data_IF_256849775371
#
_entry.id   IF_256849775371
#
_cell.length_a   1.000
_cell.length_b   1.000
_cell.length_c   1.000
_cell.angle_alpha   90.00
_cell.angle_beta   90.00
_cell.angle_gamma   90.00
#
_symmetry.space_group_name_H-M   'P 1'
#
loop_
_entity.id
_entity.type
_entity.pdbx_description
1 polymer ?
#
# COMPACT_ATOMS: atom_id res chain seq x y z
N UNK A 1 -6.49 -20.26 6.42
CA UNK A 1 -5.39 -20.49 5.55
C UNK A 1 -4.48 -18.99 4.62
N UNK A 2 -3.18 -19.26 4.65
CA UNK A 2 -2.85 -17.97 4.58
C UNK A 2 -1.28 -18.92 4.06
N UNK A 3 -1.15 -17.43 3.01
CA UNK A 3 0.05 -17.84 2.03
C UNK A 3 1.01 -17.83 2.52
N UNK A 4 2.25 -18.65 2.78
CA UNK A 4 3.74 -18.70 3.54
C UNK A 4 5.03 -18.25 1.99
N UNK A 5 4.50 -18.82 1.51
CA UNK A 5 5.43 -18.33 0.15
C UNK A 5 5.23 -18.20 -1.12
N UNK A 6 5.94 -17.70 -2.59
CA UNK A 6 5.78 -17.69 -3.75
C UNK A 6 6.70 -17.88 -4.24
N UNK A 7 7.06 -18.67 -5.18
CA UNK A 7 7.80 -18.79 -6.05
C UNK A 7 7.69 -18.68 -7.48
N UNK A 8 8.18 -18.30 -8.59
CA UNK A 8 8.18 -17.97 -9.70
C UNK A 8 9.33 -18.07 -10.11
N UNK A 9 9.78 -19.00 -11.02
CA UNK A 9 10.82 -19.30 -12.22
C UNK A 9 10.56 -18.61 -13.79
N UNK A 10 11.55 -17.97 -14.04
CA UNK A 10 11.58 -18.06 -15.45
C UNK A 10 10.63 -16.95 -16.04
N UNK A 11 10.09 -15.86 -15.40
CA UNK A 11 8.87 -15.45 -15.70
C UNK A 11 9.54 -13.79 -16.86
N UNK A 12 8.82 -13.61 -17.78
CA UNK A 12 9.61 -13.61 -19.04
C UNK A 12 10.66 -13.89 -19.70
N UNK A 13 11.17 -14.95 -19.12
CA UNK A 13 12.33 -15.24 -19.81
C UNK A 13 13.85 -14.66 -18.96
N UNK A 14 13.80 -14.04 -17.55
CA UNK A 14 14.20 -13.51 -17.16
C UNK A 14 14.34 -13.06 -15.78
N UNK A 15 13.01 -13.30 -15.18
CA UNK A 15 12.99 -13.45 -13.75
C UNK A 15 12.87 -14.42 -13.07
N UNK A 16 13.56 -14.48 -11.56
CA UNK A 16 13.22 -15.68 -10.78
C UNK A 16 12.81 -14.84 -9.81
N UNK A 17 11.93 -15.38 -8.82
CA UNK A 17 11.35 -14.71 -8.18
C UNK A 17 11.26 -16.29 -6.60
N UNK A 18 11.54 -15.95 -5.27
CA UNK A 18 11.67 -16.63 -4.41
C UNK A 18 11.16 -15.46 -3.11
N UNK A 19 10.21 -15.70 -2.79
CA UNK A 19 9.59 -14.49 -1.76
C UNK A 19 8.24 -15.41 -0.49
N UNK A 20 8.93 -15.26 0.82
CA UNK A 20 8.88 -16.13 1.94
C UNK A 20 8.22 -14.65 2.15
N UNK A 21 6.65 -14.65 2.75
CA UNK A 21 5.55 -13.47 2.80
C UNK A 21 5.70 -13.57 4.92
N UNK A 22 6.57 -14.61 5.18
CA UNK A 22 6.04 -14.78 6.69
C UNK A 22 4.59 -14.85 7.44
N UNK A 23 4.41 -14.18 8.75
CA UNK A 23 3.23 -14.51 9.43
C UNK A 23 3.04 -13.00 9.75
N UNK A 24 3.10 -12.10 8.86
CA UNK A 24 2.73 -10.53 8.62
C UNK A 24 1.37 -10.18 8.61
N UNK A 25 0.20 -9.15 9.05
CA UNK A 25 -0.84 -9.29 8.65
C UNK A 25 -0.54 -8.18 7.20
N UNK A 26 0.69 -7.52 7.52
CA UNK A 26 0.89 -6.92 5.80
C UNK A 26 1.91 -7.18 5.57
N UNK A 27 2.24 -6.96 3.97
CA UNK A 27 3.25 -7.34 3.32
C UNK A 27 3.43 -6.15 2.27
N UNK A 28 4.50 -5.52 2.16
CA UNK A 28 4.82 -4.83 0.93
C UNK A 28 5.88 -5.22 0.08
N UNK A 29 5.92 -5.19 -1.42
CA UNK A 29 6.60 -6.05 -2.31
C UNK A 29 6.99 -4.46 -2.90
N UNK A 30 8.41 -4.47 -2.87
CA UNK A 30 9.15 -3.10 -3.73
C UNK A 30 10.36 -4.04 -4.74
N UNK A 31 10.45 -2.63 -5.61
CA UNK A 31 11.77 -2.95 -6.04
C UNK A 31 11.26 -2.23 -7.91
N UNK A 32 12.38 -2.08 -8.36
CA UNK A 32 12.63 -0.94 -9.68
C UNK A 32 11.77 -1.19 -10.11
N UNK A 33 10.96 -0.87 -11.09
CA UNK A 33 10.45 -0.25 -12.05
C UNK A 33 11.14 -1.22 -13.48
N UNK A 34 9.96 -1.94 -14.07
CA UNK A 34 10.05 -3.13 -14.75
C UNK A 34 10.34 -4.45 -14.14
N UNK A 35 10.06 -4.81 -13.13
CA UNK A 35 10.96 -5.92 -11.94
C UNK A 35 9.19 -6.77 -11.63
N UNK A 36 8.46 -6.94 -12.51
CA UNK A 36 7.46 -7.24 -12.70
C UNK A 36 6.40 -7.54 -11.55
N UNK A 37 6.63 -6.13 -10.07
CA UNK A 37 5.78 -6.75 -9.13
C UNK A 37 4.53 -6.28 -9.72
N UNK A 38 3.56 -5.64 -10.51
CA UNK A 38 2.50 -5.65 -10.68
C UNK A 38 1.91 -7.31 -11.29
N UNK A 39 2.48 -7.70 -11.88
CA UNK A 39 2.61 -9.05 -12.26
C UNK A 39 2.51 -10.02 -11.53
N UNK A 40 3.27 -9.89 -10.20
CA UNK A 40 3.58 -10.83 -9.36
C UNK A 40 1.90 -10.60 -8.45
N UNK A 41 1.35 -9.35 -8.69
CA UNK A 41 0.14 -9.39 -7.89
C UNK A 41 -1.06 -10.12 -8.59
N UNK A 42 -0.95 -9.40 -10.17
CA UNK A 42 -1.84 -10.22 -11.44
C UNK A 42 -1.57 -11.78 -10.83
N UNK A 43 -0.46 -12.62 -11.22
CA UNK A 43 -0.41 -13.74 -10.58
C UNK A 43 -1.33 -14.20 -9.50
N UNK A 44 -1.20 -13.56 -8.32
CA UNK A 44 -1.46 -14.16 -7.38
C UNK A 44 -3.18 -14.08 -7.52
N UNK A 45 -3.72 -12.88 -7.61
CA UNK A 45 -5.03 -12.43 -8.32
C UNK A 45 -5.71 -13.77 -8.73
N UNK A 46 -5.03 -14.06 -10.38
CA UNK A 46 -5.63 -14.72 -10.93
C UNK A 46 -5.73 -16.35 -10.41
N UNK A 47 -4.62 -16.52 -9.95
CA UNK A 47 -4.82 -18.10 -9.25
C UNK A 47 -5.87 -18.12 -7.94
N UNK A 48 -6.05 -17.26 -7.57
CA UNK A 48 -7.30 -17.84 -6.41
C UNK A 48 -8.61 -17.21 -7.04
N UNK A 49 -8.73 -15.89 -7.89
CA UNK A 49 -9.75 -16.32 -8.41
C UNK A 49 -9.92 -17.72 -9.56
N UNK A 50 -9.37 -18.34 -9.88
CA UNK A 50 -9.42 -19.67 -10.28
C UNK A 50 -9.24 -20.11 -11.75
N UNK A 51 -9.01 -18.51 -12.67
CA UNK A 51 -8.57 -18.06 -13.46
C UNK A 51 -7.38 -18.72 -14.33
N UNK A 52 -7.58 -19.98 -15.15
CA UNK A 52 -6.62 -20.35 -15.21
C UNK A 52 -6.39 -20.26 -16.70
N UNK A 53 -7.13 -19.42 -17.87
CA UNK A 53 -6.85 -19.01 -18.61
C UNK A 53 -5.83 -17.46 -18.66
N UNK A 54 -5.61 -17.04 -18.00
CA UNK A 54 -4.33 -15.74 -17.77
C UNK A 54 -2.82 -16.72 -17.89
N UNK A 55 -2.76 -17.77 -17.18
CA UNK A 55 -1.72 -18.84 -17.19
C UNK A 55 -1.36 -19.13 -18.53
N UNK A 56 -1.94 -19.38 -19.90
CA UNK A 56 -1.63 -19.93 -21.47
C UNK A 56 -0.76 -18.34 -21.74
N UNK A 57 -1.28 -17.41 -21.54
CA UNK A 57 -0.29 -16.36 -22.22
C UNK A 57 0.96 -15.99 -21.58
N UNK A 58 0.96 -15.80 -20.26
CA UNK A 58 2.05 -15.33 -19.13
C UNK A 58 3.00 -16.58 -19.95
N UNK A 59 4.18 -15.64 -19.68
CA UNK A 59 5.43 -16.66 -20.25
C UNK A 59 6.30 -16.94 -19.10
N UNK A 60 6.32 -18.03 -18.72
CA UNK A 60 7.11 -18.29 -16.55
C UNK A 60 7.12 -19.84 -17.58
N UNK A 61 8.15 -20.40 -16.54
CA UNK A 61 8.11 -22.09 -16.17
C UNK A 61 7.68 -23.03 -15.43
N UNK A 62 7.52 -22.15 -14.38
CA UNK A 62 6.63 -22.99 -13.15
C UNK A 62 6.66 -21.54 -12.04
N UNK A 63 5.37 -21.44 -11.21
CA UNK A 63 4.79 -20.99 -10.11
C UNK A 63 4.34 -21.60 -9.16
N UNK A 64 4.98 -21.43 -7.85
CA UNK A 64 4.39 -22.19 -6.61
C UNK A 64 3.96 -21.45 -5.64
N UNK A 65 3.18 -21.81 -5.17
CA UNK A 65 2.33 -21.29 -3.91
C UNK A 65 2.37 -22.36 -2.77
N UNK A 66 3.17 -21.63 -1.71
CA UNK A 66 3.20 -22.54 -0.36
C UNK A 66 1.93 -21.96 0.84
N UNK A 67 1.00 -22.69 1.09
CA UNK A 67 -0.08 -22.32 1.72
C UNK A 67 0.54 -23.30 3.25
N UNK A 68 -0.36 -22.86 4.04
CA UNK A 68 -0.42 -23.64 5.51
C UNK A 68 -0.19 -25.26 5.33
N UNK A 69 -1.22 -25.69 4.51
CA UNK A 69 -1.55 -26.81 4.30
C UNK A 69 -1.37 -27.64 3.11
N UNK A 70 -1.02 -26.91 1.69
CA UNK A 70 -1.45 -27.25 0.45
C UNK A 70 0.26 -26.55 -0.34
N UNK A 71 0.80 -26.98 -1.37
CA UNK A 71 1.51 -26.84 -1.82
C UNK A 71 1.09 -26.63 -3.27
N UNK A 72 0.47 -25.75 -4.10
CA UNK A 72 -0.49 -25.72 -5.70
C UNK A 72 1.29 -25.07 -6.78
N UNK A 73 1.32 -26.05 -7.71
CA UNK A 73 2.35 -25.44 -8.52
C UNK A 73 1.45 -25.80 -9.74
N UNK A 74 2.03 -24.65 -10.34
CA UNK A 74 1.55 -24.45 -11.87
C UNK A 74 2.96 -24.33 -12.81
N UNK A 75 2.61 -25.19 -13.70
CA UNK A 75 3.87 -25.34 -14.69
C UNK A 75 3.58 -25.16 -16.15
N UNK A 76 4.05 -24.51 -16.95
CA UNK A 76 4.42 -24.73 -18.74
C UNK A 76 4.89 -25.68 -19.28
N UNK A 77 3.88 -26.56 -19.98
CA UNK A 77 4.25 -28.17 -20.64
C UNK A 77 4.73 -27.59 -22.21
N UNK A 78 5.26 -28.45 -22.99
CA UNK A 78 5.62 -28.05 -23.85
C UNK A 78 5.32 -27.98 -25.16
N UNK A 79 3.83 -28.06 -25.27
CA UNK A 79 2.23 -28.10 -25.92
C UNK A 79 1.51 -26.70 -25.73
N UNK A 80 2.17 -26.02 -25.23
CA UNK A 80 1.71 -24.60 -24.80
C UNK A 80 0.06 -24.87 -23.36
N UNK A 81 0.11 -26.38 -23.09
CA UNK A 81 -0.58 -26.74 -22.26
C UNK A 81 -0.26 -25.75 -20.64
N UNK A 82 -1.01 -25.64 -19.56
CA UNK A 82 -0.71 -25.43 -18.17
C UNK A 82 -0.71 -26.97 -17.62
N UNK A 83 -0.36 -26.69 -16.65
CA UNK A 83 -0.35 -28.09 -15.71
C UNK A 83 -0.57 -27.90 -14.27
N UNK A 84 -1.48 -27.79 -13.27
CA UNK A 84 -1.74 -27.33 -12.02
C UNK A 84 -1.78 -28.64 -11.42
N UNK A 85 -0.83 -28.68 -10.55
CA UNK A 85 -0.34 -29.58 -9.71
C UNK A 85 -0.95 -29.18 -8.22
N UNK A 86 -1.67 -29.76 -7.44
CA UNK A 86 -1.86 -29.55 -5.57
C UNK A 86 -1.46 -31.09 -5.07
N UNK A 87 -0.63 -30.32 -4.20
CA UNK A 87 -0.32 -31.35 -3.09
C UNK A 87 -0.90 -31.15 -1.39
N UNK A 88 -1.58 -31.82 -1.11
CA UNK A 88 -2.04 -31.92 0.36
C UNK A 88 -1.27 -32.53 0.98
N UNK A 89 -0.77 -31.54 2.06
CA UNK A 89 -0.23 -32.52 3.18
C UNK A 89 -0.27 -32.93 4.25
N UNK A 90 -1.73 -32.62 4.34
CA UNK A 90 -2.78 -32.99 5.80
C UNK A 90 -3.33 -34.69 5.44
N UNK A 91 -3.85 -34.81 3.98
CA UNK A 91 -4.22 -36.08 3.41
C UNK A 91 -3.25 -36.83 2.81
N UNK A 92 -1.95 -36.13 2.57
CA UNK A 92 -0.75 -36.90 1.91
C UNK A 92 -1.33 -37.24 0.55
N UNK A 93 -2.49 -36.53 -0.38
CA UNK A 93 -3.09 -36.54 -1.47
C UNK A 93 -2.26 -35.23 -2.67
N UNK A 94 -1.52 -36.08 -3.63
CA UNK A 94 -1.30 -35.52 -4.59
C UNK A 94 -2.42 -35.52 -5.81
N UNK A 95 -3.20 -34.32 -6.45
CA UNK A 95 -3.67 -34.32 -7.53
C UNK A 95 -3.09 -33.35 -8.59
N UNK A 96 -3.35 -33.77 -10.04
CA UNK A 96 -3.20 -32.87 -11.26
C UNK A 96 -4.31 -33.16 -12.50
N UNK A 97 -3.95 -31.94 -12.60
CA UNK A 97 -5.27 -31.46 -13.87
C UNK A 97 -4.53 -30.44 -15.04
N UNK A 98 -4.41 -31.16 -15.89
CA UNK A 98 -4.00 -30.44 -17.42
C UNK A 98 -4.62 -29.70 -18.23
N UNK A 99 -4.44 -28.36 -18.45
CA UNK A 99 -5.32 -27.62 -19.32
C UNK A 99 -4.97 -27.57 -20.17
N UNK A 100 -5.76 -27.50 -21.08
CA UNK A 100 -5.33 -26.99 -22.82
C UNK A 100 -6.02 -25.88 -23.45
N UNK A 101 -5.68 -24.86 -24.24
CA UNK A 101 -5.72 -23.77 -24.56
C UNK A 101 -6.89 -24.20 -25.86
N UNK A 102 -8.22 -23.77 -25.39
CA UNK A 102 -8.85 -23.65 -26.37
C UNK A 102 -8.60 -22.65 -27.51
N UNK A 103 -8.28 -22.93 -28.66
CA UNK A 103 -7.87 -22.14 -29.93
C UNK A 103 -9.37 -21.32 -30.32
N UNK A 104 -10.54 -21.50 -30.02
CA UNK A 104 -11.82 -20.84 -30.20
C UNK A 104 -11.96 -19.56 -29.51
N UNK A 105 -10.49 -18.82 -28.69
CA UNK A 105 -10.71 -18.20 -28.04
C UNK A 105 -9.68 -16.94 -28.14
N UNK A 106 -9.42 -16.89 -29.72
CA UNK A 106 -8.53 -15.52 -30.15
C UNK A 106 -9.57 -14.39 -29.68
N UNK A 107 -9.69 -13.66 -28.74
CA UNK A 107 -9.98 -12.23 -29.36
C UNK A 107 -8.79 -11.66 -27.42
N UNK A 108 -7.90 -11.25 -27.83
CA UNK A 108 -6.94 -10.73 -26.70
C UNK A 108 -7.55 -9.92 -26.23
N UNK A 109 -7.33 -9.92 -24.62
CA UNK A 109 -8.27 -9.16 -24.03
C UNK A 109 -7.34 -7.62 -23.76
N UNK A 110 -6.09 -7.95 -23.87
CA UNK A 110 -5.23 -6.98 -23.59
C UNK A 110 -5.05 -6.11 -24.99
N UNK A 111 -5.34 -6.67 -26.10
CA UNK A 111 -5.35 -5.77 -27.10
C UNK A 111 -6.85 -5.36 -26.97
N UNK A 112 -8.27 -5.41 -26.49
CA UNK A 112 -9.13 -4.92 -26.30
C UNK A 112 -9.49 -3.56 -25.38
N UNK A 113 -8.66 -3.71 -24.18
CA UNK A 113 -8.96 -3.21 -23.18
C UNK A 113 -7.74 -1.30 -23.64
N UNK A 114 -7.03 -1.55 -24.67
CA UNK A 114 -6.20 -0.11 -25.31
C UNK A 114 -6.75 -0.01 -26.25
N UNK A 115 -7.67 -0.81 -27.35
CA UNK A 115 -8.64 0.19 -28.15
C UNK A 115 -9.89 0.93 -27.50
N UNK A 116 -10.50 -0.02 -26.14
CA UNK A 116 -11.54 0.84 -25.36
C UNK A 116 -11.11 2.08 -24.60
N UNK A 117 -9.95 2.00 -24.11
CA UNK A 117 -9.18 3.40 -23.49
C UNK A 117 -9.06 4.46 -25.21
N UNK A 118 -8.83 4.08 -26.22
CA UNK A 118 -8.33 4.58 -27.35
C UNK A 118 -10.16 5.34 -27.51
N UNK A 119 -10.86 5.01 -28.01
CA UNK A 119 -12.18 5.05 -27.82
C UNK A 119 -12.86 6.13 -26.80
N UNK A 120 -12.10 6.15 -25.56
CA UNK A 120 -12.57 6.68 -24.37
C UNK A 120 -11.66 8.63 -24.49
N UNK A 121 -11.19 7.87 -25.31
CA UNK A 121 -9.99 9.55 -24.82
C UNK A 121 -10.03 9.79 -26.58
N UNK A 122 -10.37 9.85 -27.58
CA UNK A 122 -10.67 10.61 -29.02
C UNK A 122 -11.97 10.75 -29.10
N UNK A 123 -12.62 12.31 -29.20
CA UNK A 123 -13.25 12.26 -29.95
C UNK A 123 -14.09 12.41 -31.09
N UNK A 124 -12.88 11.82 -31.80
CA UNK A 124 -12.87 11.97 -33.76
C UNK A 124 -12.56 9.91 -33.99
N UNK A 125 -13.47 9.64 -33.89
CA UNK A 125 -13.82 8.31 -34.22
C UNK A 125 -13.96 7.90 -35.91
N UNK A 126 -13.54 9.26 -36.64
CA UNK A 126 -13.10 9.30 -37.81
C UNK A 126 -11.92 8.26 -38.74
N UNK A 127 -11.15 8.08 -37.61
CA UNK A 127 -9.96 7.31 -38.59
C UNK A 127 -9.87 5.81 -39.38
N UNK A 128 -10.68 4.99 -38.24
CA UNK A 128 -10.94 3.86 -38.30
C UNK A 128 -12.30 3.04 -39.36
N UNK A 129 -12.22 2.97 -40.71
CA UNK A 129 -13.03 2.21 -41.60
C UNK A 129 -13.94 1.44 -41.15
N UNK A 130 -13.81 0.52 -39.83
CA UNK A 130 -14.70 -0.39 -39.38
C UNK A 130 -16.48 0.37 -38.29
N UNK A 131 -15.67 1.15 -37.67
CA UNK A 131 -16.33 2.17 -36.87
C UNK A 131 -17.33 3.19 -37.59
N UNK A 132 -17.03 3.34 -39.04
CA UNK A 132 -18.15 4.53 -39.61
C UNK A 132 -19.51 3.62 -39.47
N UNK A 133 -19.83 2.23 -39.45
CA UNK A 133 -21.00 2.01 -39.70
C UNK A 133 -22.01 2.03 -38.67
N UNK A 134 -21.72 2.25 -37.23
CA UNK A 134 -22.23 2.15 -36.30
C UNK A 134 -22.32 3.29 -35.01
N UNK A 135 -23.62 3.10 -34.49
CA UNK A 135 -23.46 4.15 -33.75
C UNK A 135 -22.46 4.67 -32.34
N UNK A 136 -22.10 5.55 -32.20
CA UNK A 136 -21.35 5.65 -30.83
C UNK A 136 -22.27 4.79 -29.55
N UNK A 137 -23.80 4.67 -29.33
CA UNK A 137 -23.58 4.21 -28.15
C UNK A 137 -24.62 3.43 -28.30
N UNK A 138 -24.80 2.75 -29.67
CA UNK A 138 -24.76 0.62 -29.86
C UNK A 138 -23.25 -0.02 -29.77
N UNK A 139 -22.56 0.49 -30.39
CA UNK A 139 -21.13 0.00 -29.91
C UNK A 139 -21.23 0.19 -28.74
N UNK A 140 -20.99 1.30 -27.73
CA UNK A 140 -21.15 0.54 -26.37
C UNK A 140 -21.86 0.01 -25.40
N UNK A 141 -23.15 -0.13 -26.08
CA UNK A 141 -23.90 -1.23 -25.55
C UNK A 141 -23.48 -2.73 -26.13
N UNK A 142 -23.04 -2.93 -27.13
CA UNK A 142 -22.97 -3.83 -27.89
C UNK A 142 -21.46 -4.36 -27.52
N UNK A 143 -20.90 -3.73 -27.41
CA UNK A 143 -19.59 -3.99 -26.19
C UNK A 143 -19.78 -4.26 -24.49
N UNK A 144 -20.78 -3.49 -24.47
CA UNK A 144 -21.18 -4.01 -22.71
C UNK A 144 -22.16 -5.20 -22.58
N UNK A 145 -23.15 -5.13 -23.71
CA UNK A 145 -23.31 -6.57 -23.41
C UNK A 145 -22.51 -7.80 -23.98
N UNK A 146 -21.71 -7.83 -24.72
CA UNK A 146 -19.83 -8.63 -25.39
C UNK A 146 -19.56 -8.87 -23.44
N UNK A 147 -19.10 -8.12 -22.99
CA UNK A 147 -18.28 -8.07 -21.87
C UNK A 147 -18.96 -8.35 -20.74
N UNK A 148 -20.13 -8.49 -20.44
CA UNK A 148 -21.46 -9.29 -19.47
C UNK A 148 -21.74 -10.31 -19.95
N UNK A 149 -21.28 -10.77 -21.63
CA UNK A 149 -21.70 -12.63 -21.98
C UNK A 149 -20.31 -12.93 -21.89
N UNK A 150 -19.44 -12.44 -22.14
CA UNK A 150 -17.93 -12.49 -21.44
C UNK A 150 -17.79 -13.17 -20.52
N UNK A 151 -17.72 -12.45 -19.44
CA UNK A 151 -17.37 -12.32 -18.34
C UNK A 151 -18.48 -13.34 -17.42
N UNK A 152 -19.38 -13.79 -18.09
CA UNK A 152 -20.15 -15.24 -17.57
C UNK A 152 -20.05 -16.30 -18.09
N UNK A 153 -19.33 -16.17 -19.10
CA UNK A 153 -19.05 -17.60 -19.66
C UNK A 153 -17.52 -17.66 -19.52
N UNK A 154 -16.84 -17.32 -19.37
CA UNK A 154 -15.56 -17.21 -19.54
C UNK A 154 -14.40 -18.35 -18.98
N UNK A 155 -14.41 -18.83 -17.64
CA UNK A 155 -13.07 -19.78 -16.85
C UNK A 155 -13.19 -20.72 -17.34
N UNK A 156 -12.29 -21.64 -17.46
CA UNK A 156 -12.38 -23.46 -17.18
C UNK A 156 -12.95 -23.14 -15.90
N UNK A 157 -14.15 -23.88 -16.22
CA UNK A 157 -14.64 -24.35 -14.76
C UNK A 157 -14.26 -26.06 -14.38
N UNK A 158 -13.10 -25.84 -13.62
CA UNK A 158 -12.91 -27.05 -13.03
C UNK A 158 -13.34 -27.43 -11.99
N UNK A 159 -13.63 -28.48 -11.65
CA UNK A 159 -14.64 -29.34 -10.16
C UNK A 159 -13.12 -29.29 -9.45
N UNK A 160 -11.96 -29.61 -10.30
CA UNK A 160 -10.85 -29.46 -9.57
C UNK A 160 -10.20 -28.43 -8.86
N UNK A 161 -10.40 -27.03 -9.41
CA UNK A 161 -9.92 -26.01 -8.86
C UNK A 161 -11.00 -25.28 -8.18
N UNK A 162 -12.09 -25.84 -8.09
CA UNK A 162 -12.91 -25.21 -7.03
C UNK A 162 -12.62 -26.39 -5.46
N UNK A 163 -11.76 -27.58 -5.86
CA UNK A 163 -12.15 -28.74 -4.70
C UNK A 163 -10.71 -28.33 -4.07
N UNK A 164 -9.70 -27.66 -5.13
CA UNK A 164 -8.32 -27.95 -4.19
C UNK A 164 -7.31 -26.74 -4.31
N UNK A 165 -8.31 -25.59 -4.68
CA UNK A 165 -7.98 -24.02 -3.85
C UNK A 165 -9.43 -23.56 -3.20
N UNK A 166 -9.08 -22.94 -1.92
CA UNK A 166 -9.62 -22.33 -1.30
C UNK A 166 -10.21 -21.42 -2.07
N UNK A 167 -11.46 -21.33 -1.29
CA UNK A 167 -12.26 -19.85 -1.39
C UNK A 167 -11.70 -18.51 -0.68
N UNK A 168 -11.38 -17.84 -1.52
CA UNK A 168 -10.84 -16.77 -0.80
C UNK A 168 -11.62 -15.36 -0.87
N UNK A 169 -11.75 -14.53 0.08
CA UNK A 169 -12.36 -13.01 -0.59
C UNK A 169 -11.18 -12.52 -0.83
N UNK A 170 -11.10 -12.49 -2.25
CA UNK A 170 -9.81 -11.14 -2.43
C UNK A 170 -10.71 -10.38 -3.25
N UNK A 171 -9.91 -8.85 -2.59
CA UNK A 171 -10.20 -7.45 -3.53
C UNK A 171 -8.36 -6.96 -4.07
N UNK A 172 -8.62 -7.25 -5.69
CA UNK A 172 -7.07 -6.63 -5.92
C UNK A 172 -7.50 -5.52 -6.01
N UNK A 173 -6.80 -4.37 -6.00
CA UNK A 173 -6.88 -2.92 -6.02
C UNK A 173 -5.58 -2.40 -6.88
N UNK A 174 -6.02 -2.47 -7.98
CA UNK A 174 -4.91 -2.07 -9.35
C UNK A 174 -4.62 -0.17 -8.67
N UNK A 175 -3.28 0.27 -9.26
CA UNK A 175 -2.72 1.53 -9.03
C UNK A 175 -2.92 2.62 -9.65
N UNK A 176 -4.07 2.24 -10.65
CA UNK A 176 -4.83 3.21 -11.72
C UNK A 176 -6.19 4.08 -10.98
N UNK A 177 -6.33 3.56 -9.46
CA UNK A 177 -7.91 4.02 -9.16
C UNK A 177 -7.93 5.45 -9.06
N UNK A 178 -7.08 6.39 -9.20
CA UNK A 178 -6.50 7.40 -8.25
C UNK A 178 -6.85 8.43 -9.71
N UNK A 179 -7.21 8.13 -10.40
CA UNK A 179 -7.43 8.84 -11.65
C UNK A 179 -9.06 8.65 -11.78
N UNK A 180 -9.85 9.23 -10.86
CA UNK A 180 -11.78 9.52 -10.85
C UNK A 180 -12.14 9.90 -12.34
N UNK A 181 -12.12 9.74 -13.11
CA UNK A 181 -12.27 10.35 -14.41
C UNK A 181 -13.84 11.30 -14.67
N UNK A 182 -14.68 10.86 -13.57
CA UNK A 182 -15.81 11.05 -13.22
C UNK A 182 -16.03 12.36 -12.44
N UNK A 183 -15.12 12.36 -11.08
CA UNK A 183 -14.89 13.26 -9.97
C UNK A 183 -14.31 14.30 -9.72
N UNK A 184 -14.90 15.25 -9.38
CA UNK A 184 -13.98 16.40 -9.85
C UNK A 184 -13.02 16.48 -8.09
N UNK A 185 -12.42 15.46 -7.61
CA UNK A 185 -11.46 15.52 -6.88
C UNK A 185 -10.96 14.21 -6.79
N UNK A 186 -9.77 13.91 -6.72
CA UNK A 186 -9.15 12.82 -6.45
C UNK A 186 -9.08 12.02 -5.42
N UNK A 187 -9.14 11.24 -5.08
CA UNK A 187 -8.51 10.22 -3.84
C UNK A 187 -6.98 10.73 -3.09
N UNK A 188 -6.21 11.22 -4.23
CA UNK A 188 -5.04 11.43 -3.30
C UNK A 188 -5.42 13.26 -2.93
N UNK A 189 -6.24 13.85 -3.40
CA UNK A 189 -6.75 15.09 -3.07
C UNK A 189 -7.07 15.26 -1.96
N UNK A 190 -8.62 14.05 -1.86
CA UNK A 190 -8.79 14.57 -0.21
C UNK A 190 -8.66 13.49 1.04
N UNK A 191 -6.81 12.71 0.59
CA UNK A 191 -6.74 12.55 1.69
C UNK A 191 -5.66 13.28 1.99
N UNK A 192 -4.93 14.50 1.07
CA UNK A 192 -4.38 15.13 1.38
C UNK A 192 -4.78 16.51 1.83
N UNK A 193 -5.98 16.78 1.44
CA UNK A 193 -6.75 17.13 2.40
C UNK A 193 -7.24 17.29 3.79
N UNK A 194 -7.73 15.54 4.25
CA UNK A 194 -7.61 15.45 5.57
C UNK A 194 -6.60 15.50 6.05
N UNK A 195 -4.77 14.89 6.00
CA UNK A 195 -3.39 15.50 6.51
C UNK A 195 -3.54 16.91 6.78
N UNK A 196 -3.85 17.53 5.58
CA UNK A 196 -3.75 18.75 6.08
C UNK A 196 -4.33 19.42 6.74
N UNK A 197 -5.68 19.25 7.22
CA UNK A 197 -6.94 19.03 8.36
C UNK A 197 -6.12 19.09 9.40
N UNK A 198 -5.79 17.35 10.05
CA UNK A 198 -5.34 17.60 10.93
C UNK A 198 -3.89 18.34 11.80
N UNK A 199 -2.83 18.27 10.58
CA UNK A 199 -1.47 19.05 10.83
C UNK A 199 -1.98 21.08 11.03
N UNK A 200 -3.39 21.23 10.38
CA UNK A 200 -4.01 22.73 10.91
C UNK A 200 -4.32 22.76 12.15
N UNK A 201 -5.09 22.00 12.56
CA UNK A 201 -6.17 21.13 13.78
C UNK A 201 -4.90 21.22 14.88
N UNK A 202 -3.56 20.36 14.94
CA UNK A 202 -2.54 20.52 16.19
C UNK A 202 -1.93 21.29 15.71
N UNK A 203 -1.67 22.15 14.72
CA UNK A 203 -0.79 24.20 15.30
C UNK A 203 -1.94 24.92 15.80
N UNK A 204 -3.11 24.68 15.73
CA UNK A 204 -3.88 25.55 15.84
C UNK A 204 -3.92 25.05 17.77
N UNK A 205 -3.63 23.93 18.09
CA UNK A 205 -4.10 23.50 19.62
C UNK A 205 -2.83 23.86 20.15
N UNK A 206 -1.53 23.49 19.47
CA UNK A 206 -0.22 24.03 20.10
C UNK A 206 0.03 25.50 20.11
N UNK A 207 -1.11 26.32 19.69
CA UNK A 207 -0.62 27.72 19.76
C UNK A 207 -1.65 28.36 20.66
N UNK A 208 -2.92 27.53 20.79
CA UNK A 208 -3.51 27.97 22.37
C UNK A 208 -2.82 27.41 23.61
N UNK A 209 -2.58 26.04 23.51
CA UNK A 209 -1.29 25.51 24.77
C UNK A 209 -0.45 26.94 24.87
N UNK A 210 0.40 27.22 23.24
CA UNK A 210 1.71 28.50 23.75
C UNK A 210 0.61 29.50 24.85
N UNK A 211 -0.37 29.75 24.23
CA UNK A 211 -0.85 31.48 24.69
C UNK A 211 -1.16 30.94 26.45
N UNK A 212 -1.60 29.72 26.73
CA UNK A 212 -1.88 29.83 28.29
C UNK A 212 -0.92 29.56 28.85
N UNK A 213 0.15 28.78 28.28
CA UNK A 213 1.34 28.48 29.31
C UNK A 213 2.18 29.58 29.14
N UNK A 214 2.24 30.94 27.95
CA UNK A 214 2.85 31.89 28.41
C UNK A 214 2.18 33.17 29.45
N UNK A 215 0.93 32.85 29.19
CA UNK A 215 0.23 34.36 30.42
C UNK A 215 0.32 33.65 32.09
N UNK A 216 0.18 32.16 31.88
CA UNK A 216 0.29 31.97 33.40
C UNK A 216 1.99 31.27 33.70
N UNK A 217 2.77 31.50 32.97
CA UNK A 217 4.59 31.27 33.40
C UNK A 217 4.49 32.13 35.24
N UNK A 218 4.29 33.47 35.16
CA UNK A 218 4.94 33.90 35.88
C UNK A 218 4.54 33.19 37.38
N UNK A 219 2.85 32.92 37.33
CA UNK A 219 2.29 32.62 39.17
C UNK A 219 2.71 31.09 38.71
N UNK A 220 3.38 29.83 37.77
CA UNK A 220 3.26 28.94 38.28
C UNK A 220 5.17 28.97 38.52
N UNK A 221 5.80 29.47 37.45
CA UNK A 221 7.13 29.80 38.29
C UNK A 221 7.55 30.36 39.75
N UNK A 222 6.21 31.35 40.28
CA UNK A 222 6.85 31.30 41.64
C UNK A 222 5.87 30.03 42.53
N UNK A 223 4.87 29.32 42.13
CA UNK A 223 4.14 28.10 43.15
C UNK A 223 5.65 26.97 42.85
N UNK A 224 6.30 27.10 42.07
CA UNK A 224 7.49 26.06 41.80
C UNK A 224 8.73 26.08 42.52
N UNK A 225 8.94 27.50 42.96
CA UNK A 225 10.04 28.27 43.65
C UNK A 225 9.63 27.33 45.18
N UNK A 226 8.86 26.99 45.58
CA UNK A 226 8.36 26.47 46.82
C UNK A 226 8.27 24.87 47.06
N UNK A 227 8.29 24.08 45.84
CA UNK A 227 8.36 22.88 45.69
C UNK A 227 10.19 22.60 45.55
N UNK A 228 10.15 21.63 46.42
CA UNK A 228 11.82 20.76 46.80
C UNK A 228 11.69 19.58 45.04
N UNK A 229 11.68 20.15 44.21
CA UNK A 229 12.30 19.23 42.92
C UNK A 229 12.89 18.74 42.60
N UNK A 230 13.43 17.08 42.80
CA UNK A 230 14.45 16.20 42.90
C UNK A 230 15.01 16.33 41.52
N UNK A 231 16.35 16.55 41.24
CA UNK A 231 17.01 16.41 40.71
C UNK A 231 17.08 15.16 39.04
N UNK A 232 16.16 14.88 38.78
CA UNK A 232 16.23 14.08 37.82
C UNK A 232 17.08 14.74 36.57
N UNK A 233 17.94 14.03 35.53
CA UNK A 233 18.69 15.22 35.16
C UNK A 233 18.10 15.44 33.78
N UNK A 234 17.76 17.06 34.09
CA UNK A 234 17.69 17.87 33.51
C UNK A 234 18.13 18.08 31.67
N UNK A 235 19.52 17.46 31.81
CA UNK A 235 20.22 16.83 30.63
C UNK A 235 19.38 16.20 29.41
N UNK A 236 19.09 15.27 30.60
CA UNK A 236 18.13 13.65 29.53
C UNK A 236 16.66 14.19 28.90
N UNK A 237 15.84 15.29 29.63
CA UNK A 237 15.11 15.84 29.43
C UNK A 237 15.14 16.97 28.08
N UNK A 238 16.35 17.35 28.44
CA UNK A 238 16.61 18.48 27.22
C UNK A 238 16.89 18.38 25.71
N UNK A 239 18.04 16.58 25.85
CA UNK A 239 18.00 16.43 24.73
C UNK A 239 16.66 15.15 24.23
N UNK A 240 15.83 14.50 25.27
CA UNK A 240 14.77 14.35 25.14
C UNK A 240 13.68 15.71 24.03
N UNK A 241 13.61 16.78 24.40
CA UNK A 241 12.60 17.71 24.37
C UNK A 241 13.54 17.75 22.35
N UNK A 242 14.78 18.22 22.15
CA UNK A 242 15.47 18.07 21.43
C UNK A 242 14.81 16.92 19.69
N UNK A 243 14.95 15.88 20.40
CA UNK A 243 14.96 14.68 19.54
C UNK A 243 13.52 15.18 18.64
N UNK A 244 12.69 15.17 20.12
CA UNK A 244 11.05 15.24 19.36
C UNK A 244 10.99 16.65 18.33
N UNK A 245 11.73 17.82 18.72
CA UNK A 245 12.08 18.76 17.53
C UNK A 245 12.64 18.35 16.40
N UNK A 246 13.99 17.79 16.55
CA UNK A 246 14.49 17.39 14.94
C UNK A 246 13.23 16.46 14.44
N UNK A 247 12.40 15.42 14.90
CA UNK A 247 11.93 14.43 13.98
C UNK A 247 10.78 15.52 13.55
N UNK A 248 10.12 16.54 14.39
CA UNK A 248 8.48 17.08 13.69
C UNK A 248 9.82 18.16 12.79
N UNK A 249 10.54 18.72 12.84
CA UNK A 249 11.33 19.75 12.09
C UNK A 249 11.74 19.04 10.40
N UNK A 250 12.38 17.47 11.14
CA UNK A 250 12.11 16.55 9.27
C UNK A 250 10.95 16.78 8.47
N UNK A 251 10.04 16.74 9.63
CA UNK A 251 8.67 15.84 8.91
C UNK A 251 7.80 17.39 8.19
N UNK A 252 8.72 18.20 8.46
CA UNK A 252 8.34 20.20 8.08
C UNK A 252 7.38 20.32 8.78
N UNK A 253 6.66 19.73 10.05
CA UNK A 253 5.42 20.30 10.84
C UNK A 253 5.59 21.65 11.69
N UNK A 254 7.05 21.72 11.90
CA UNK A 254 7.55 22.61 12.31
C UNK A 254 8.24 23.13 11.75
N UNK A 255 8.30 24.99 11.79
CA UNK A 255 9.53 25.72 11.24
C UNK A 255 11.04 25.50 11.74
N UNK A 256 12.10 25.37 11.23
CA UNK A 256 13.51 25.33 11.60
C UNK A 256 13.39 26.83 11.82
N UNK A 257 13.98 27.61 13.18
CA UNK A 257 14.34 28.25 13.68
C UNK A 257 15.44 27.91 14.90
N UNK A 258 16.87 28.81 14.49
CA UNK A 258 18.04 27.94 14.74
C UNK A 258 18.41 27.78 16.27
N UNK A 259 18.97 26.76 16.26
CA UNK A 259 19.69 25.67 17.35
C UNK A 259 19.11 26.20 18.88
N UNK A 260 17.75 25.15 19.14
CA UNK A 260 17.20 25.18 20.61
C UNK A 260 18.44 24.96 21.73
N UNK A 261 19.53 24.15 21.65
CA UNK A 261 20.56 24.31 23.12
C UNK A 261 21.24 25.01 22.33
N UNK A 262 22.13 25.54 23.14
CA UNK A 262 23.16 26.05 22.99
C UNK A 262 24.33 25.05 23.01
N UNK A 263 24.78 24.23 22.62
CA UNK A 263 26.07 23.00 23.17
C UNK A 263 27.31 22.86 23.76
N UNK A 264 27.00 24.25 25.04
CA UNK A 264 27.82 24.74 25.92
C UNK A 264 27.16 24.13 27.29
N UNK A 265 26.10 23.68 27.35
CA UNK A 265 25.68 22.89 29.11
C UNK A 265 26.41 21.70 29.08
N UNK A 266 27.80 21.58 29.09
CA UNK A 266 28.52 20.64 29.95
C UNK A 266 29.43 21.28 30.72
N UNK A 267 29.11 20.97 32.11
CA UNK A 267 29.69 21.16 33.48
C UNK A 267 29.70 22.66 33.98
N UNK A 268 28.26 23.12 34.14
CA UNK A 268 27.47 24.31 34.74
C UNK A 268 27.35 23.60 36.19
N UNK A 269 27.03 23.90 37.35
CA UNK A 269 26.59 23.19 38.27
C UNK A 269 25.44 24.31 38.93
N UNK A 270 24.11 24.06 38.17
CA UNK A 270 23.05 24.67 38.16
C UNK A 270 22.71 25.04 39.46
N UNK A 271 22.33 26.40 39.82
CA UNK A 271 21.96 26.95 41.25
C UNK A 271 20.14 26.16 41.29
N UNK A 272 19.51 26.56 42.54
CA UNK A 272 18.83 25.79 42.49
C UNK A 272 17.68 25.92 41.61
N UNK A 273 17.64 27.38 41.63
CA UNK A 273 16.62 28.49 41.11
C UNK A 273 16.88 28.20 39.63
N UNK A 274 18.00 28.04 39.23
CA UNK A 274 18.58 27.87 37.52
C UNK A 274 17.24 26.61 37.27
N UNK A 275 17.57 25.66 37.84
CA UNK A 275 17.25 24.17 37.84
C UNK A 275 15.61 24.51 37.53
N UNK A 276 14.62 24.98 38.47
CA UNK A 276 13.27 25.31 38.83
C UNK A 276 12.87 26.13 37.56
N UNK A 277 13.39 27.03 36.84
CA UNK A 277 13.08 27.53 35.58
C UNK A 277 13.15 26.80 34.33
N UNK A 278 14.21 26.05 34.19
CA UNK A 278 14.66 24.88 33.31
C UNK A 278 13.81 23.72 33.31
N UNK A 279 13.17 23.28 34.54
CA UNK A 279 12.43 22.44 34.40
C UNK A 279 10.93 23.18 34.04
N UNK A 280 10.43 24.18 34.36
CA UNK A 280 9.47 24.67 34.18
C UNK A 280 9.49 24.51 32.61
N UNK A 281 10.29 25.54 32.03
CA UNK A 281 10.79 25.46 30.30
C UNK A 281 10.10 24.18 29.72
N UNK A 282 11.42 22.89 30.44
CA UNK A 282 10.78 22.37 29.51
C UNK A 282 9.86 21.65 29.87
N UNK A 283 9.30 21.70 30.93
CA UNK A 283 7.85 20.66 30.93
C UNK A 283 6.73 21.77 29.82
N UNK A 284 6.66 22.81 30.18
CA UNK A 284 6.33 24.25 28.87
C UNK A 284 6.17 23.47 27.44
N UNK A 285 7.81 23.17 27.14
CA UNK A 285 8.05 22.72 25.32
C UNK A 285 7.74 21.66 24.80
N UNK A 286 7.76 20.39 26.20
CA UNK A 286 6.82 19.24 25.81
C UNK A 286 5.54 19.24 25.47
N UNK A 287 4.81 20.21 26.89
CA UNK A 287 2.72 20.22 26.61
C UNK A 287 2.94 21.35 25.18
N UNK A 288 3.38 21.81 24.55
CA UNK A 288 3.42 22.77 23.41
C UNK A 288 3.44 21.95 22.30
N UNK A 289 4.71 20.71 22.54
CA UNK A 289 4.63 19.85 21.34
C UNK A 289 3.50 18.08 21.36
N UNK A 290 2.85 18.16 22.26
CA UNK A 290 1.94 17.29 22.68
C UNK A 290 0.90 16.90 21.58
N UNK A 291 0.13 18.48 20.88
CA UNK A 291 -0.60 18.39 19.65
C UNK A 291 0.07 17.12 18.44
N UNK A 292 0.66 17.24 18.37
CA UNK A 292 2.13 17.32 17.20
C UNK A 292 1.86 15.27 17.24
N UNK A 293 1.83 14.55 18.64
CA UNK A 293 2.12 13.06 18.63
C UNK A 293 1.33 12.16 17.86
N UNK A 294 0.18 12.70 18.09
CA UNK A 294 -1.23 12.17 17.90
C UNK A 294 -1.47 11.94 15.85
N UNK A 295 -0.45 12.96 15.14
CA UNK A 295 -0.13 12.53 13.82
C UNK A 295 0.78 11.38 13.29
#
# INVERSE_FOLDING_TARGET
>A
MELRRISVNNLFGILNYDIDLGNSETIIITGPNGYGKTMLLKIIDNILNKNIDFFFDLRFEEIKFELDTILLCIEKQKNKNVAVTVVDYVNDKKRQEVFTLNKNKELDVDYFDEIYNKLLICDNIDSDPILKSYNHEEILNYYKIKKIKLHKEKHHKSDFLDKSIPNAELTFIKAQRIENIKNEKSAIESQANFLLELIKRAAEESAQISQRLDSTFPARLFDSINENISSTSINDRLIGIQRKRELFMKFGIIKSEDTFIPRKFSNATLGKEYSTVLNLYISDALEKLSPYEEL
#
